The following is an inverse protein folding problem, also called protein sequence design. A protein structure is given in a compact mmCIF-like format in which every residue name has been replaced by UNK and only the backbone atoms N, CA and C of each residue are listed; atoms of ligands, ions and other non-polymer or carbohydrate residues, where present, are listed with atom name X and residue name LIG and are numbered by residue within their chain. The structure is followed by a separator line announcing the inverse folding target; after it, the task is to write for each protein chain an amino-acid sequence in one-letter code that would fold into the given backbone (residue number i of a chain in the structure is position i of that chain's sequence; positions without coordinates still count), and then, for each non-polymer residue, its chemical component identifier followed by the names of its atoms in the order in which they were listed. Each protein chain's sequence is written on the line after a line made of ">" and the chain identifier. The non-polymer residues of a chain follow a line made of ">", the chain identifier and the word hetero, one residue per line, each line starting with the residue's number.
data_IF_559708294790
#
_entry.id   IF_559708294790
#
_cell.length_a   1.000
_cell.length_b   1.000
_cell.length_c   1.000
_cell.angle_alpha   90.00
_cell.angle_beta   90.00
_cell.angle_gamma   90.00
#
_symmetry.space_group_name_H-M   'P 1'
#
loop_
_entity.id
_entity.type
_entity.pdbx_description
1 polymer ?
#
# COMPACT_ATOMS: atom_id res chain seq x y z
N UNK A 1 11.50 21.15 8.68
CA UNK A 1 11.05 20.59 7.82
C UNK A 1 10.18 19.55 7.57
N UNK A 2 8.76 18.99 8.17
CA UNK A 2 8.04 17.89 8.24
C UNK A 2 7.21 17.80 6.57
N UNK A 3 7.41 16.43 6.46
CA UNK A 3 6.49 15.94 5.05
C UNK A 3 6.01 14.57 5.46
N UNK A 4 4.64 14.48 4.97
CA UNK A 4 3.90 13.22 5.35
C UNK A 4 3.23 13.02 4.26
N UNK A 5 3.30 12.07 3.85
CA UNK A 5 2.75 11.01 2.99
C UNK A 5 1.46 9.68 3.72
N UNK A 6 0.38 10.16 3.10
CA UNK A 6 -0.44 9.07 2.88
C UNK A 6 -1.25 8.40 1.85
N UNK A 7 -0.53 7.35 1.70
CA UNK A 7 -1.19 6.30 0.63
C UNK A 7 -2.17 5.22 1.17
N UNK A 8 -3.01 5.16 0.31
CA UNK A 8 -4.27 4.10 0.22
C UNK A 8 -4.83 3.63 -0.89
N UNK A 9 -4.67 1.81 -0.62
CA UNK A 9 -4.87 1.19 -1.77
C UNK A 9 -6.59 0.56 -1.48
N UNK A 10 -7.43 0.42 -2.37
CA UNK A 10 -8.48 -0.05 -2.82
C UNK A 10 -8.46 -1.40 -3.50
N UNK A 11 -8.95 -2.76 -2.24
CA UNK A 11 -9.17 -3.88 -2.80
C UNK A 11 -10.35 -4.27 -3.25
N UNK A 12 -10.80 -4.81 -3.98
CA UNK A 12 -12.52 -5.05 -4.34
C UNK A 12 -13.40 -3.85 -4.33
N UNK A 13 -15.28 -4.13 -5.24
CA UNK A 13 -15.82 -2.91 -4.65
C UNK A 13 -16.18 -2.53 -3.74
N UNK A 14 -16.36 -3.31 -2.77
CA UNK A 14 -16.65 -2.82 -1.33
C UNK A 14 -16.23 -2.30 -0.29
N UNK A 15 -14.66 -1.58 -0.47
CA UNK A 15 -13.90 -1.66 0.15
C UNK A 15 -13.55 0.35 -0.03
N UNK A 16 -13.00 0.47 1.07
CA UNK A 16 -13.08 2.33 1.64
C UNK A 16 -12.15 2.24 2.52
N UNK A 17 -11.50 3.71 1.77
CA UNK A 17 -10.51 4.13 2.91
C UNK A 17 -10.55 5.36 3.06
N UNK A 18 -10.20 5.94 4.72
CA UNK A 18 -10.41 6.96 4.92
C UNK A 18 -8.94 7.87 5.42
N UNK A 19 -9.01 9.00 4.90
CA UNK A 19 -7.45 9.92 5.28
C UNK A 19 -7.93 10.89 5.80
N UNK A 20 -7.18 11.30 7.33
CA UNK A 20 -8.26 12.45 8.48
C UNK A 20 -6.48 12.94 8.93
N UNK A 21 -6.29 13.69 8.12
CA UNK A 21 -4.61 14.76 8.38
C UNK A 21 -5.06 16.28 9.48
N UNK A 22 -4.53 16.32 10.68
CA UNK A 22 -3.88 17.19 11.49
C UNK A 22 -2.46 18.28 11.32
N UNK A 23 -3.05 19.40 11.18
CA UNK A 23 -1.90 19.81 10.90
C UNK A 23 -2.14 21.26 11.43
N UNK A 24 -1.32 21.58 12.99
CA UNK A 24 -0.93 22.83 13.41
C UNK A 24 0.28 23.37 13.59
N UNK A 25 0.43 24.49 13.24
CA UNK A 25 1.59 25.10 13.16
C UNK A 25 1.58 26.75 13.91
N UNK A 26 2.50 26.39 15.00
CA UNK A 26 2.57 27.85 15.59
C UNK A 26 3.78 28.60 15.58
N UNK A 27 4.53 28.25 14.06
CA UNK A 27 5.99 28.69 14.23
C UNK A 27 6.41 29.22 12.87
N UNK A 28 6.13 30.86 12.21
CA UNK A 28 6.03 31.23 10.63
C UNK A 28 7.08 30.35 10.10
N UNK A 29 8.59 30.00 10.69
CA UNK A 29 9.34 29.80 9.86
C UNK A 29 9.16 28.05 10.00
N UNK A 30 8.48 27.31 9.66
CA UNK A 30 8.20 26.30 9.56
C UNK A 30 8.10 25.83 8.23
N UNK A 31 8.41 24.97 7.73
CA UNK A 31 8.00 23.96 6.62
C UNK A 31 7.23 22.85 6.88
N UNK A 32 5.72 22.81 6.14
CA UNK A 32 5.37 21.41 6.37
C UNK A 32 4.62 20.94 5.01
N UNK A 33 4.48 19.60 4.50
CA UNK A 33 3.98 19.23 3.64
C UNK A 33 3.44 18.02 3.74
N UNK A 34 2.24 17.92 3.13
CA UNK A 34 1.85 17.05 3.37
C UNK A 34 0.86 16.34 1.64
N UNK A 35 1.15 15.59 1.64
CA UNK A 35 0.78 14.23 0.49
C UNK A 35 -0.35 13.35 1.03
N UNK A 36 -1.04 13.04 0.26
CA UNK A 36 -2.58 11.76 -0.04
C UNK A 36 -2.66 11.46 -1.31
N UNK A 37 -2.81 10.14 -1.75
CA UNK A 37 -3.07 9.44 -2.69
C UNK A 37 -3.89 8.44 -2.80
N UNK A 38 -4.77 7.77 -3.37
CA UNK A 38 -5.41 7.04 -3.52
C UNK A 38 -5.14 5.95 -4.62
N UNK A 39 -4.76 4.78 -4.24
CA UNK A 39 -4.89 3.64 -5.50
C UNK A 39 -5.67 2.59 -5.31
N UNK A 40 -5.98 2.15 -6.28
CA UNK A 40 -7.16 1.01 -6.69
C UNK A 40 -6.34 -0.25 -7.50
N UNK A 41 -6.10 -1.74 -6.80
CA UNK A 41 -5.47 -2.45 -8.17
C UNK A 41 -6.65 -2.55 -9.23
N UNK A 42 -5.82 -2.41 -10.53
CA UNK A 42 -6.31 -2.30 -11.91
C UNK A 42 -6.60 -3.85 -12.49
N UNK A 43 -7.69 -3.59 -12.85
CA UNK A 43 -8.09 -5.09 -13.47
C UNK A 43 -7.52 -5.27 -14.80
N UNK A 44 -6.89 -4.56 -15.42
CA UNK A 44 -5.12 -4.55 -16.35
C UNK A 44 -3.99 -5.07 -15.88
N UNK A 45 -4.03 -4.92 -15.22
CA UNK A 45 -2.94 -5.25 -14.27
C UNK A 45 -2.94 -6.39 -14.17
N UNK A 46 -3.72 -6.42 -13.20
CA UNK A 46 -3.91 -8.10 -13.00
C UNK A 46 -3.85 -9.15 -13.84
N UNK A 47 -4.94 -8.64 -15.17
CA UNK A 47 -4.86 -9.32 -16.25
C UNK A 47 -3.82 -9.96 -16.53
N UNK A 48 -2.80 -8.52 -17.04
CA UNK A 48 -1.22 -8.97 -17.42
C UNK A 48 -0.43 -9.72 -16.66
N UNK A 49 -0.59 -9.83 -15.25
CA UNK A 49 0.03 -10.64 -14.47
C UNK A 49 -0.36 -12.25 -14.72
N UNK A 50 -1.81 -12.33 -14.81
CA UNK A 50 -2.37 -13.64 -14.91
C UNK A 50 -2.12 -14.06 -16.72
N UNK A 51 -2.00 -13.20 -17.34
CA UNK A 51 -1.29 -14.02 -19.04
C UNK A 51 0.14 -14.39 -19.38
N UNK A 52 0.87 -13.45 -17.84
CA UNK A 52 2.56 -14.12 -17.52
C UNK A 52 1.92 -15.55 -16.76
N UNK A 53 1.26 -16.10 -16.44
CA UNK A 53 0.59 -17.69 -15.64
C UNK A 53 1.18 -17.30 -14.30
N UNK A 54 0.61 -16.22 -13.41
CA UNK A 54 1.21 -15.99 -12.33
C UNK A 54 -0.59 -16.21 -11.54
N UNK A 55 -0.79 -16.64 -10.90
CA UNK A 55 -2.45 -16.88 -9.91
C UNK A 55 -2.73 -15.38 -9.79
N UNK A 56 -4.09 -15.28 -9.77
CA UNK A 56 -4.88 -13.99 -8.96
C UNK A 56 -4.51 -13.56 -7.97
N UNK A 57 -4.34 -14.80 -7.28
CA UNK A 57 -3.84 -14.02 -5.54
C UNK A 57 -2.53 -13.87 -5.67
N UNK A 58 -1.98 -14.31 -6.29
CA UNK A 58 -0.31 -14.09 -6.40
C UNK A 58 -0.18 -12.90 -6.66
N UNK A 59 -0.69 -12.25 -8.25
CA UNK A 59 -0.46 -11.16 -8.80
C UNK A 59 -0.96 -9.95 -7.57
N UNK A 60 -2.30 -9.90 -7.20
CA UNK A 60 -2.71 -9.12 -5.59
C UNK A 60 -1.57 -9.05 -5.03
N UNK A 61 -0.91 -10.33 -4.04
CA UNK A 61 0.29 -9.76 -3.78
C UNK A 61 1.67 -9.15 -3.62
N UNK A 62 1.83 -9.58 -5.17
CA UNK A 62 2.69 -8.98 -5.99
C UNK A 62 2.65 -7.42 -5.94
N UNK A 63 1.51 -6.81 -6.28
CA UNK A 63 0.91 -5.48 -6.74
C UNK A 63 1.10 -4.60 -5.08
N UNK A 64 0.42 -5.78 -3.95
CA UNK A 64 0.39 -4.69 -2.78
C UNK A 64 1.61 -4.74 -2.61
N UNK A 65 2.39 -6.08 -1.77
CA UNK A 65 3.87 -5.68 -1.65
C UNK A 65 4.59 -4.49 -2.68
N UNK A 66 4.56 -4.52 -3.99
CA UNK A 66 5.20 -2.91 -4.53
C UNK A 66 4.60 -2.01 -3.79
N UNK A 67 3.44 -1.65 -3.11
CA UNK A 67 2.99 -0.44 -2.51
C UNK A 67 3.62 -0.60 -1.32
N UNK A 68 3.88 -1.67 -0.83
CA UNK A 68 4.35 -1.57 0.73
C UNK A 68 5.58 -1.40 0.88
N UNK A 69 6.53 -1.37 -0.46
CA UNK A 69 7.86 -1.44 -0.35
C UNK A 69 8.71 -0.59 0.27
N UNK A 70 8.64 0.75 0.19
CA UNK A 70 9.08 2.17 0.80
C UNK A 70 8.82 1.63 2.37
N UNK A 71 7.85 1.16 3.21
CA UNK A 71 7.98 0.50 4.43
C UNK A 71 8.32 -0.51 4.49
N UNK A 72 8.25 -1.76 3.65
CA UNK A 72 9.56 -2.91 4.01
C UNK A 72 10.91 -2.60 4.15
N UNK A 73 11.67 -1.40 3.22
CA UNK A 73 12.67 -1.27 3.12
C UNK A 73 13.10 -0.64 4.62
N UNK A 74 12.41 0.01 5.46
CA UNK A 74 12.92 0.41 6.82
C UNK A 74 12.47 -0.36 7.83
N UNK A 75 12.21 -1.62 7.97
CA UNK A 75 12.44 -2.57 8.79
C UNK A 75 13.45 -3.58 8.59
N UNK A 76 14.32 -3.99 9.40
CA UNK A 76 15.06 -4.97 9.73
C UNK A 76 14.72 -6.16 8.54
N UNK A 77 15.91 -6.92 7.92
CA UNK A 77 15.69 -8.04 6.67
C UNK A 77 14.76 -9.06 7.38
N UNK A 78 15.16 -9.50 8.40
CA UNK A 78 14.40 -10.54 9.18
C UNK A 78 12.96 -10.14 9.72
N UNK A 79 12.75 -9.32 9.40
CA UNK A 79 11.32 -8.32 9.72
C UNK A 79 10.26 -8.22 8.85
N UNK A 80 11.26 -8.04 7.89
CA UNK A 80 10.51 -7.77 6.77
C UNK A 80 10.16 -8.83 5.76
N UNK A 81 10.71 -9.73 5.69
CA UNK A 81 10.33 -11.20 5.11
C UNK A 81 9.55 -11.96 5.96
N UNK A 82 9.14 -11.82 7.26
CA UNK A 82 8.02 -12.09 7.95
C UNK A 82 6.77 -11.07 7.47
N UNK A 83 7.11 -10.29 7.81
CA UNK A 83 5.99 -9.36 7.58
C UNK A 83 5.22 -9.38 5.86
N UNK A 84 6.10 -9.73 5.14
CA UNK A 84 5.66 -9.62 4.14
C UNK A 84 4.79 -11.43 3.61
N UNK A 85 5.04 -12.03 4.28
CA UNK A 85 4.55 -13.72 4.29
C UNK A 85 3.06 -13.37 5.07
N UNK A 86 3.35 -13.20 6.11
CA UNK A 86 1.73 -12.64 7.28
C UNK A 86 0.81 -11.99 6.13
N UNK A 87 1.59 -10.64 5.57
CA UNK A 87 0.51 -10.42 5.16
C UNK A 87 0.02 -11.12 4.00
N UNK A 88 0.97 -11.79 2.42
CA UNK A 88 0.65 -12.29 2.04
C UNK A 88 -1.15 -13.80 2.26
N UNK A 89 -0.57 -13.84 3.61
CA UNK A 89 -1.58 -15.27 4.05
C UNK A 89 -2.81 -14.52 4.56
N UNK A 90 -3.25 -12.95 4.64
CA UNK A 90 -4.03 -12.04 5.21
C UNK A 90 -5.12 -11.98 4.05
N UNK A 91 -4.12 -12.01 2.71
CA UNK A 91 -4.64 -12.12 1.19
C UNK A 91 -5.35 -13.04 0.44
N UNK A 92 -4.94 -13.86 1.32
CA UNK A 92 -5.69 -15.31 0.76
C UNK A 92 -6.57 -15.54 1.13
N UNK A 93 -7.94 -15.69 0.10
CA UNK A 93 -9.26 -15.71 0.93
C UNK A 93 -10.14 -14.67 1.07
N UNK A 94 -9.57 -13.45 0.95
CA UNK A 94 -9.50 -12.13 1.54
C UNK A 94 -10.39 -11.33 0.58
N UNK A 95 -9.44 -11.73 -1.16
CA UNK A 95 -9.84 -11.36 -2.19
C UNK A 95 -10.99 -12.28 -3.08
N UNK A 96 -12.05 -11.41 -2.57
CA UNK A 96 -13.38 -12.03 -3.30
C UNK A 96 -14.52 -11.74 -3.00
#
# INVERSE_FOLDING_TARGET
>A
RNYTQCDSMLIGSNSGANTFPYIEVMNNSSSVEHEASTSKISEEQLFYLQQRGISQEDAVSLIINGFCKDVFLQLPMEFAVEAQRLLGLKLEGSVG
#
